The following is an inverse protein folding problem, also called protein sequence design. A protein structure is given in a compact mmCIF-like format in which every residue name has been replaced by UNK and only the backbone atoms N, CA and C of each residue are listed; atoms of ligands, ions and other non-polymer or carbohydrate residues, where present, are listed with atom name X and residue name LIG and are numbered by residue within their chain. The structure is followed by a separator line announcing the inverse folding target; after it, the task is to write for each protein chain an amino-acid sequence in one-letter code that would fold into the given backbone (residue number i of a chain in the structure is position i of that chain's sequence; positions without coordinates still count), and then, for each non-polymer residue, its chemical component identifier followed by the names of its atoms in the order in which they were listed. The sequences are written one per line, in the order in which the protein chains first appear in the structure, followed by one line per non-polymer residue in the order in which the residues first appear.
data_IF_502557817826
#
_entry.id   IF_502557817826
#
_cell.length_a   1.000
_cell.length_b   1.000
_cell.length_c   1.000
_cell.angle_alpha   90.00
_cell.angle_beta   90.00
_cell.angle_gamma   90.00
#
_symmetry.space_group_name_H-M   'P 1'
#
loop_
_entity.id
_entity.type
_entity.pdbx_description
1 polymer ?
#
# COMPACT_ATOMS: atom_id res chain seq x y z
N UNK A 1 6.69 -10.98 -8.76
CA UNK A 1 7.06 -9.88 -7.61
C UNK A 1 8.37 -9.28 -8.85
N UNK A 2 8.76 -8.11 -8.61
CA UNK A 2 10.08 -7.79 -8.84
C UNK A 2 11.64 -8.11 -7.68
N UNK A 3 12.23 -8.32 -8.28
CA UNK A 3 13.65 -8.62 -7.73
C UNK A 3 14.70 -8.01 -8.04
N UNK A 4 15.49 -7.52 -7.62
CA UNK A 4 16.62 -6.80 -7.46
C UNK A 4 18.24 -7.48 -6.94
N UNK A 5 19.47 -7.26 -7.72
CA UNK A 5 20.78 -7.74 -7.46
C UNK A 5 21.15 -7.08 -6.34
N UNK A 6 21.53 -7.73 -5.19
CA UNK A 6 22.48 -7.60 -4.18
C UNK A 6 23.66 -8.17 -4.00
N UNK A 7 24.62 -7.11 -4.27
CA UNK A 7 25.88 -7.77 -4.24
C UNK A 7 26.95 -7.92 -3.10
N UNK A 8 27.16 -8.64 -2.08
CA UNK A 8 27.75 -8.53 -1.01
C UNK A 8 29.45 -8.09 -1.02
N UNK A 9 29.90 -7.93 -0.07
CA UNK A 9 31.47 -7.16 0.24
C UNK A 9 32.04 -8.57 -0.11
N UNK A 10 31.85 -9.70 -0.01
CA UNK A 10 32.06 -11.00 -0.54
C UNK A 10 32.47 -11.36 -2.16
N UNK A 11 31.56 -10.40 -2.61
CA UNK A 11 31.92 -10.33 -4.50
C UNK A 11 30.39 -10.65 -4.84
N UNK A 12 29.56 -12.36 -3.51
CA UNK A 12 28.14 -12.81 -4.49
C UNK A 12 27.45 -11.84 -4.78
N UNK A 13 26.79 -12.42 -5.78
CA UNK A 13 25.49 -11.74 -6.01
C UNK A 13 24.17 -12.78 -6.11
N UNK A 14 23.35 -11.59 -5.47
CA UNK A 14 22.04 -12.17 -5.18
C UNK A 14 21.13 -11.76 -5.68
N UNK A 15 19.62 -12.33 -6.48
CA UNK A 15 18.45 -11.93 -6.64
C UNK A 15 17.61 -12.34 -5.89
N UNK A 16 17.28 -10.81 -5.30
CA UNK A 16 16.42 -11.10 -4.12
C UNK A 16 15.01 -10.25 -4.39
N UNK A 17 14.00 -10.46 -3.88
CA UNK A 17 12.35 -10.48 -3.48
C UNK A 17 12.54 -8.88 -2.95
N UNK A 18 11.73 -8.24 -3.74
CA UNK A 18 11.19 -7.10 -2.65
C UNK A 18 10.63 -7.25 -1.72
N UNK A 19 11.21 -7.17 -0.52
CA UNK A 19 10.46 -6.85 1.15
C UNK A 19 11.62 -7.57 1.40
N UNK A 20 12.31 -7.91 0.91
CA UNK A 20 13.83 -8.68 1.51
C UNK A 20 14.89 -7.58 1.43
N UNK A 21 15.93 -6.93 2.32
CA UNK A 21 16.95 -6.39 2.82
C UNK A 21 17.87 -6.96 3.24
N UNK A 22 19.39 -6.69 2.68
CA UNK A 22 20.22 -6.84 3.09
C UNK A 22 20.92 -5.66 4.30
N UNK A 23 21.03 -6.14 5.16
CA UNK A 23 21.73 -5.60 6.31
C UNK A 23 23.46 -6.26 6.50
N UNK A 24 24.19 -5.17 6.11
CA UNK A 24 25.70 -5.62 6.35
C UNK A 24 26.05 -4.46 7.37
N UNK A 25 26.25 -4.67 8.55
CA UNK A 25 27.26 -3.89 9.49
C UNK A 25 28.73 -4.23 10.31
N UNK A 26 29.60 -4.02 10.79
CA UNK A 26 30.70 -4.13 11.16
C UNK A 26 30.20 -5.74 11.92
N UNK A 27 28.88 -6.16 12.74
CA UNK A 27 28.73 -6.64 13.56
C UNK A 27 27.36 -7.76 13.01
N UNK A 28 26.68 -7.55 12.07
CA UNK A 28 25.67 -8.20 12.09
C UNK A 28 25.58 -8.37 10.48
N UNK A 29 25.74 -9.68 9.58
CA UNK A 29 25.29 -9.70 8.35
C UNK A 29 24.08 -10.58 7.79
N UNK A 30 23.45 -10.35 7.15
CA UNK A 30 22.23 -11.16 6.80
C UNK A 30 21.16 -10.47 6.14
N UNK A 31 19.60 -10.69 6.24
CA UNK A 31 18.32 -10.47 5.63
C UNK A 31 17.70 -10.42 6.43
N UNK A 32 16.60 -9.00 6.10
CA UNK A 32 15.91 -8.67 6.70
C UNK A 32 14.18 -8.27 6.12
N UNK A 33 13.58 -9.27 6.58
CA UNK A 33 11.71 -9.39 5.86
C UNK A 33 11.50 -7.79 6.19
N UNK A 34 10.88 -7.26 5.34
CA UNK A 34 10.01 -6.08 5.83
C UNK A 34 8.85 -6.51 5.14
N UNK A 35 7.38 -7.03 5.59
CA UNK A 35 6.32 -6.87 5.68
C UNK A 35 5.52 -7.03 6.55
N UNK A 36 4.71 -6.27 6.82
CA UNK A 36 3.90 -6.17 8.47
C UNK A 36 4.74 -6.53 9.26
N UNK A 37 5.57 -5.81 9.92
CA UNK A 37 7.03 -5.75 10.62
C UNK A 37 8.04 -6.22 10.24
N UNK A 38 9.10 -6.46 10.63
CA UNK A 38 10.43 -7.15 10.66
C UNK A 38 10.64 -8.17 10.97
N UNK A 39 11.69 -8.92 10.51
CA UNK A 39 12.78 -10.54 10.96
C UNK A 39 13.67 -10.27 10.75
N UNK A 40 14.64 -10.38 11.17
CA UNK A 40 15.79 -10.35 10.48
C UNK A 40 16.28 -12.12 10.70
N UNK A 41 16.86 -12.33 9.09
CA UNK A 41 17.89 -13.86 9.16
C UNK A 41 19.18 -13.53 9.01
N UNK A 42 19.80 -14.19 10.15
CA UNK A 42 21.38 -13.90 10.08
C UNK A 42 22.26 -14.65 9.65
N UNK A 43 23.31 -14.40 9.06
CA UNK A 43 23.88 -15.54 7.89
C UNK A 43 24.78 -16.73 9.13
N UNK A 44 24.90 -16.59 10.36
CA UNK A 44 25.25 -17.56 10.96
C UNK A 44 27.35 -17.26 11.13
N UNK A 45 27.81 -16.84 10.15
CA UNK A 45 29.03 -16.70 9.41
C UNK A 45 29.20 -15.31 9.72
N UNK A 46 30.59 -14.62 9.53
CA UNK A 46 31.00 -13.26 9.39
C UNK A 46 31.58 -13.22 7.70
N UNK A 47 32.07 -14.29 7.36
CA UNK A 47 32.48 -14.43 6.09
C UNK A 47 31.25 -14.26 4.97
N UNK A 48 30.04 -14.61 5.47
CA UNK A 48 28.56 -14.15 4.34
C UNK A 48 28.54 -15.31 3.71
N UNK A 49 29.02 -16.91 4.06
CA UNK A 49 28.87 -18.10 3.97
C UNK A 49 27.72 -18.71 4.15
N UNK A 50 26.70 -18.16 5.19
CA UNK A 50 25.42 -18.42 5.29
C UNK A 50 24.54 -17.59 4.55
N UNK A 51 24.91 -16.89 3.39
CA UNK A 51 24.06 -15.83 3.32
C UNK A 51 23.10 -16.44 1.69
N UNK A 52 23.36 -17.24 2.11
CA UNK A 52 22.03 -18.12 0.69
C UNK A 52 21.20 -18.66 1.38
N UNK A 53 21.70 -19.87 2.58
CA UNK A 53 20.74 -20.38 3.60
C UNK A 53 19.73 -19.20 4.38
N UNK A 54 20.37 -18.19 4.64
CA UNK A 54 19.53 -17.23 5.60
C UNK A 54 18.20 -16.28 4.29
N UNK A 55 18.94 -16.01 3.57
CA UNK A 55 18.14 -15.49 1.95
C UNK A 55 17.05 -16.81 2.08
N UNK A 56 17.09 -17.37 1.50
CA UNK A 56 16.21 -18.97 1.59
C UNK A 56 15.18 -18.87 2.31
N UNK A 57 15.61 -18.60 3.93
CA UNK A 57 14.78 -18.68 4.88
C UNK A 57 13.71 -17.40 5.30
N UNK A 58 14.23 -16.47 5.02
CA UNK A 58 13.74 -15.05 4.65
C UNK A 58 12.71 -15.06 3.83
N UNK A 59 13.08 -15.56 2.54
CA UNK A 59 12.28 -15.70 1.07
C UNK A 59 10.91 -16.73 1.75
N UNK A 60 11.35 -17.69 2.09
CA UNK A 60 10.19 -18.71 3.00
C UNK A 60 9.44 -17.87 3.73
N UNK A 61 10.20 -17.14 4.62
CA UNK A 61 9.20 -16.62 5.52
C UNK A 61 7.74 -15.00 4.78
N UNK A 62 8.83 -14.48 3.51
CA UNK A 62 8.26 -13.80 3.17
C UNK A 62 6.55 -14.17 2.37
N UNK A 63 7.28 -15.27 1.45
CA UNK A 63 6.31 -15.73 0.76
C UNK A 63 4.83 -16.49 2.00
N UNK A 64 5.50 -16.70 2.57
CA UNK A 64 4.27 -17.07 4.12
C UNK A 64 3.58 -15.84 4.72
N UNK A 65 3.95 -14.80 4.86
CA UNK A 65 3.53 -13.22 5.41
C UNK A 65 2.62 -12.91 3.88
N UNK A 66 2.47 -13.20 2.93
CA UNK A 66 2.43 -12.44 1.66
C UNK A 66 0.92 -13.55 1.81
N UNK A 67 0.77 -15.04 1.89
CA UNK A 67 -0.08 -15.58 1.67
C UNK A 67 -1.30 -15.17 3.04
N UNK A 68 -0.64 -15.32 3.61
CA UNK A 68 -1.52 -15.04 5.46
C UNK A 68 -1.69 -13.75 5.46
N UNK A 69 -1.44 -12.42 5.18
CA UNK A 69 -1.99 -11.00 5.87
C UNK A 69 -1.77 -10.47 4.53
N UNK A 70 -2.23 -9.27 4.39
CA UNK A 70 -3.20 -8.46 3.43
C UNK A 70 -1.86 -7.72 2.78
N UNK A 71 -1.57 -7.45 1.88
CA UNK A 71 -0.40 -6.16 0.92
C UNK A 71 -1.12 -4.93 2.08
N UNK A 72 0.60 -4.70 2.61
CA UNK A 72 0.73 -3.05 2.78
C UNK A 72 0.59 -2.71 1.65
N UNK A 73 -0.61 -1.40 2.02
CA UNK A 73 -1.16 -0.18 1.41
C UNK A 73 -0.52 1.38 1.54
N UNK A 74 -0.24 2.40 0.98
CA UNK A 74 0.05 3.30 1.11
C UNK A 74 -0.95 4.26 1.13
N UNK A 75 -2.33 3.77 1.83
CA UNK A 75 -3.33 4.50 1.86
C UNK A 75 -3.43 5.98 3.06
N UNK A 76 -3.76 6.80 3.28
CA UNK A 76 -3.44 7.65 3.77
C UNK A 76 -4.28 7.48 5.08
N UNK A 77 -4.22 7.15 6.50
CA UNK A 77 -5.12 6.74 7.52
C UNK A 77 -5.44 7.49 8.16
N UNK A 78 -4.60 8.63 8.50
CA UNK A 78 -4.78 9.85 9.22
C UNK A 78 -4.82 11.02 8.81
N UNK A 79 -5.62 12.39 9.31
CA UNK A 79 -5.31 13.50 8.76
C UNK A 79 -4.15 13.81 8.25
N UNK A 80 -3.79 14.32 7.02
CA UNK A 80 -2.72 15.51 7.04
C UNK A 80 -2.38 16.40 8.36
N UNK A 81 -1.26 16.99 9.13
CA UNK A 81 -0.75 17.83 9.76
C UNK A 81 -1.74 19.27 8.98
N UNK A 82 -1.35 19.69 7.87
CA UNK A 82 -1.39 20.96 7.32
C UNK A 82 -2.99 20.77 7.35
N UNK A 83 -3.70 19.63 7.06
CA UNK A 83 -5.32 19.90 6.93
C UNK A 83 -5.88 20.89 8.35
N UNK A 84 -6.75 21.83 7.76
CA UNK A 84 -7.43 22.70 8.32
C UNK A 84 -8.78 22.51 8.53
N UNK A 85 -9.32 21.17 8.46
CA UNK A 85 -10.77 21.01 8.50
C UNK A 85 -10.69 19.46 8.91
N UNK A 86 -11.19 19.17 10.05
CA UNK A 86 -11.61 17.70 10.86
C UNK A 86 -12.28 16.30 10.31
N UNK A 87 -12.30 16.79 8.76
CA UNK A 87 -12.47 15.89 7.85
C UNK A 87 -11.67 14.63 7.85
N UNK A 88 -12.27 13.37 8.10
CA UNK A 88 -11.48 12.51 7.47
C UNK A 88 -10.63 12.21 6.57
N UNK A 89 -10.00 11.37 6.47
CA UNK A 89 -8.66 11.10 4.90
C UNK A 89 -9.36 11.14 3.85
N UNK A 90 -8.91 11.88 3.01
CA UNK A 90 -9.33 11.88 1.31
C UNK A 90 -10.70 12.92 1.24
N UNK A 91 -11.82 13.43 2.09
CA UNK A 91 -12.66 13.80 2.16
C UNK A 91 -12.55 15.46 2.64
N UNK A 92 -13.12 16.06 1.25
CA UNK A 92 -12.11 17.97 1.44
C UNK A 92 -14.20 18.57 1.19
N UNK A 93 -13.91 19.45 1.98
CA UNK A 93 -15.10 20.88 1.64
C UNK A 93 -15.33 20.86 3.34
N UNK A 94 -16.94 21.81 2.86
CA UNK A 94 -17.72 22.31 1.78
C UNK A 94 -16.95 23.01 0.88
N UNK A 95 -17.16 22.48 -0.38
CA UNK A 95 -16.59 23.40 -1.40
C UNK A 95 -17.68 24.02 -1.99
N UNK A 96 -17.43 25.42 -2.03
CA UNK A 96 -18.74 25.68 -3.06
C UNK A 96 -18.04 25.79 -4.28
N UNK A 97 -19.27 25.35 -5.78
CA UNK A 97 -19.17 25.11 -6.80
C UNK A 97 -20.25 26.17 -7.61
N UNK A 98 -19.29 27.43 -8.45
CA UNK A 98 -19.88 28.04 -9.02
C UNK A 98 -20.96 27.77 -10.12
N UNK A 99 -21.81 28.40 -10.01
CA UNK A 99 -23.49 28.35 -10.88
C UNK A 99 -22.94 27.65 -11.77
N UNK A 100 -24.31 27.14 -12.44
CA UNK A 100 -24.07 26.14 -13.99
C UNK A 100 -24.61 27.30 -14.86
N UNK A 101 -24.84 27.38 -16.20
CA UNK A 101 -25.31 28.29 -17.33
C UNK A 101 -26.78 28.76 -17.13
N UNK A 102 -27.29 27.56 -16.32
CA UNK A 102 -28.96 27.54 -16.16
C UNK A 102 -29.06 27.80 -14.52
N UNK A 103 -28.47 28.42 -13.60
CA UNK A 103 -28.78 28.90 -11.74
C UNK A 103 -27.79 29.62 -11.53
N UNK A 104 -28.42 30.33 -11.23
CA UNK A 104 -27.30 31.69 -10.78
C UNK A 104 -27.38 31.65 -8.98
N UNK A 105 -27.17 30.18 -8.89
CA UNK A 105 -26.92 29.60 -7.49
C UNK A 105 -25.89 28.77 -7.28
N UNK A 106 -25.09 28.97 -6.41
CA UNK A 106 -24.01 28.31 -6.49
C UNK A 106 -24.04 26.93 -5.05
N UNK A 107 -23.85 26.01 -5.62
CA UNK A 107 -23.56 24.56 -4.89
C UNK A 107 -23.00 24.26 -3.96
N UNK A 108 -23.09 24.15 -2.48
CA UNK A 108 -21.98 23.16 -1.56
C UNK A 108 -21.29 21.84 -2.01
N UNK A 109 -20.37 21.02 -2.12
CA UNK A 109 -20.19 19.59 -2.44
C UNK A 109 -19.06 19.04 -1.25
N UNK A 110 -18.98 18.24 -0.78
CA UNK A 110 -18.01 17.68 -0.38
C UNK A 110 -16.67 16.80 -1.72
N UNK A 111 -16.00 17.05 -1.65
CA UNK A 111 -14.90 15.98 -2.68
C UNK A 111 -14.20 14.70 -1.85
N UNK A 112 -14.98 13.58 -1.94
CA UNK A 112 -14.36 12.65 -1.73
C UNK A 112 -13.23 11.74 -2.66
N UNK A 113 -12.00 11.75 -2.18
CA UNK A 113 -11.00 10.91 -3.26
C UNK A 113 -11.03 9.79 -3.14
N UNK A 114 -11.52 8.62 -4.22
CA UNK A 114 -11.50 7.50 -4.25
C UNK A 114 -10.45 7.10 -4.79
N UNK A 115 -9.33 6.02 -3.87
CA UNK A 115 -8.32 5.36 -4.10
C UNK A 115 -8.86 4.27 -5.40
N UNK A 116 -7.90 3.95 -6.36
CA UNK A 116 -8.19 3.06 -7.37
C UNK A 116 -6.78 2.05 -7.47
N UNK A 117 -6.80 0.64 -7.59
CA UNK A 117 -5.61 0.07 -8.07
C UNK A 117 -5.00 0.00 -8.98
N UNK A 118 -3.42 0.29 -9.58
CA UNK A 118 -3.50 0.58 -10.29
C UNK A 118 -3.43 1.66 -11.22
N UNK A 119 -4.18 2.58 -11.03
CA UNK A 119 -4.63 3.52 -11.49
C UNK A 119 -4.85 4.50 -10.99
N UNK A 120 -4.77 5.91 -11.30
CA UNK A 120 -4.60 7.45 -10.63
C UNK A 120 -6.41 7.09 -9.95
N UNK A 121 -6.48 8.02 -8.58
CA UNK A 121 -6.86 8.52 -7.72
C UNK A 121 -8.22 8.83 -8.61
N UNK A 122 -9.60 8.71 -8.47
CA UNK A 122 -10.53 9.44 -9.07
C UNK A 122 -11.32 10.73 -7.59
N UNK A 123 -11.51 11.52 -8.24
CA UNK A 123 -12.53 12.26 -7.32
C UNK A 123 -13.99 12.03 -7.67
N UNK A 124 -14.72 12.40 -6.47
CA UNK A 124 -16.47 12.33 -6.35
C UNK A 124 -16.92 13.23 -5.66
N UNK A 125 -17.36 14.36 -6.13
CA UNK A 125 -18.19 15.21 -5.69
C UNK A 125 -19.96 14.65 -4.91
N UNK A 126 -20.09 15.20 -3.51
CA UNK A 126 -20.82 14.67 -2.73
C UNK A 126 -21.70 16.13 -2.53
N UNK A 127 -23.03 16.04 -3.17
CA UNK A 127 -24.08 17.33 -2.81
C UNK A 127 -24.58 17.40 -1.53
N UNK A 128 -24.53 18.70 -0.82
CA UNK A 128 -24.81 19.48 0.49
C UNK A 128 -25.99 20.08 0.22
N UNK A 129 -26.46 20.77 -0.74
CA UNK A 129 -27.24 22.15 -0.99
C UNK A 129 -26.58 22.67 -1.35
N UNK A 130 -27.81 24.16 -1.93
CA UNK A 130 -27.43 25.66 -2.60
C UNK A 130 -27.13 26.37 -1.60
N UNK A 131 -26.24 27.68 -1.98
CA UNK A 131 -26.67 28.47 -0.66
C UNK A 131 -27.90 28.73 -0.26
N UNK A 132 -29.01 28.61 -0.86
CA UNK A 132 -30.56 28.73 -0.08
C UNK A 132 -31.29 27.24 0.89
N UNK A 133 -29.97 26.54 0.54
CA UNK A 133 -30.74 25.32 0.75
C UNK A 133 -29.64 24.66 2.01
N UNK A 134 -28.65 25.17 1.97
CA UNK A 134 -27.18 24.41 2.93
C UNK A 134 -27.74 24.57 4.40
N UNK A 135 -27.77 23.16 5.08
CA UNK A 135 -27.64 22.84 6.59
C UNK A 135 -27.10 22.17 6.97
N UNK A 136 -26.94 22.63 8.24
CA UNK A 136 -25.94 21.22 9.21
C UNK A 136 -26.54 19.94 8.86
N UNK A 137 -27.91 19.90 8.96
CA UNK A 137 -28.64 18.29 8.88
C UNK A 137 -27.94 17.89 7.48
N UNK A 138 -27.96 18.64 6.51
CA UNK A 138 -27.67 17.91 5.05
C UNK A 138 -25.97 17.88 4.70
N UNK A 139 -25.32 19.01 5.63
CA UNK A 139 -23.93 18.51 5.54
C UNK A 139 -23.73 16.47 6.07
N UNK A 140 -24.08 17.00 7.18
CA UNK A 140 -23.93 15.44 8.29
C UNK A 140 -24.23 14.12 7.30
N UNK A 141 -25.53 14.20 6.55
CA UNK A 141 -26.06 13.41 5.81
C UNK A 141 -25.13 13.27 4.39
N UNK A 142 -24.74 14.41 3.84
CA UNK A 142 -23.68 14.05 3.03
C UNK A 142 -22.17 13.92 3.54
N UNK A 143 -21.86 13.84 4.78
CA UNK A 143 -20.52 13.59 4.86
C UNK A 143 -20.56 12.13 5.21
N UNK A 144 -21.80 11.26 5.98
CA UNK A 144 -21.94 9.67 5.92
C UNK A 144 -21.63 9.45 4.87
N UNK A 145 -22.14 9.51 3.69
CA UNK A 145 -22.30 9.10 2.57
C UNK A 145 -21.25 9.18 1.98
N UNK A 146 -20.14 10.22 2.26
CA UNK A 146 -19.03 10.52 2.03
C UNK A 146 -17.85 9.52 2.57
N UNK A 147 -18.16 9.24 3.91
CA UNK A 147 -17.71 8.13 4.58
C UNK A 147 -17.59 6.61 4.15
N UNK A 148 -19.26 6.58 4.33
CA UNK A 148 -19.26 5.33 3.32
C UNK A 148 -18.60 4.55 1.98
N UNK A 149 -18.90 5.47 1.05
CA UNK A 149 -18.54 5.67 -0.69
C UNK A 149 -16.85 5.30 -0.14
N UNK A 150 -16.32 5.90 0.39
CA UNK A 150 -14.86 5.75 0.56
C UNK A 150 -14.38 4.87 1.49
N UNK A 151 -15.23 4.21 2.56
CA UNK A 151 -14.81 2.31 3.40
C UNK A 151 -14.79 1.94 2.26
N UNK A 152 -15.67 1.60 1.63
CA UNK A 152 -16.53 0.96 0.61
C UNK A 152 -15.06 0.63 -0.53
N UNK A 153 -14.68 1.60 -0.97
CA UNK A 153 -13.86 2.00 -1.82
C UNK A 153 -12.14 1.51 -1.33
N UNK A 154 -12.10 1.82 -0.40
CA UNK A 154 -10.65 1.60 1.00
C UNK A 154 -10.36 0.12 0.70
N UNK A 155 -11.93 -0.45 1.28
CA UNK A 155 -11.83 -2.29 1.33
C UNK A 155 -11.49 -2.70 0.05
N UNK A 156 -12.64 -2.47 -1.23
CA UNK A 156 -12.25 -2.99 -2.42
C UNK A 156 -10.34 -3.03 -3.04
N UNK A 157 -9.97 -1.94 -2.84
CA UNK A 157 -8.54 -1.54 -3.33
C UNK A 157 -7.54 -2.24 -2.42
N UNK A 158 -8.11 -2.70 -0.97
CA UNK A 158 -6.75 -3.35 -0.19
C UNK A 158 -7.06 -4.50 -0.63
N UNK A 159 -8.26 -5.34 -1.11
CA UNK A 159 -8.65 -6.87 -1.06
C UNK A 159 -7.80 -6.61 -3.01
N UNK A 160 -8.08 -5.77 -3.84
CA UNK A 160 -7.26 -5.98 -4.86
C UNK A 160 -6.09 -5.70 -4.67
N UNK A 161 -4.99 -5.00 -4.02
CA UNK A 161 -3.94 -4.90 -4.24
C UNK A 161 -3.19 -6.31 -3.24
N UNK A 162 -4.06 -7.07 -1.80
CA UNK A 162 -3.57 -8.13 -1.34
C UNK A 162 -3.49 -9.67 -2.58
N UNK A 163 -4.76 -9.54 -3.29
CA UNK A 163 -5.01 -10.51 -4.55
C UNK A 163 -3.60 -10.46 -5.72
N UNK A 164 -3.43 -8.88 -5.74
CA UNK A 164 -2.19 -9.12 -6.68
C UNK A 164 -1.03 -9.07 -6.44
N UNK A 165 -0.70 -9.05 -5.44
CA UNK A 165 0.92 -9.23 -4.20
C UNK A 165 0.20 -10.84 -3.88
N UNK A 166 -0.69 -12.05 -3.72
CA UNK A 166 -0.31 -12.87 -3.87
C UNK A 166 -0.40 -13.39 -5.10
N UNK A 167 -0.89 -13.48 -6.58
CA UNK A 167 -0.53 -13.61 -7.60
C UNK A 167 0.90 -13.61 -8.09
N UNK A 168 1.55 -12.56 -7.83
CA UNK A 168 2.89 -12.06 -7.92
C UNK A 168 3.56 -13.55 -6.84
N UNK A 169 3.94 -13.23 -5.81
CA UNK A 169 4.68 -14.32 -4.73
C UNK A 169 4.02 -15.71 -5.73
N UNK A 170 2.79 -15.97 -5.97
CA UNK A 170 3.04 -17.28 -6.96
C UNK A 170 3.74 -17.88 -7.91
N UNK A 171 3.40 -16.76 -9.04
CA UNK A 171 5.10 -16.48 -9.72
C UNK A 171 6.11 -17.03 -9.44
N UNK A 172 6.64 -15.97 -8.31
CA UNK A 172 8.37 -16.18 -7.75
C UNK A 172 8.49 -17.28 -7.26
N UNK A 173 7.37 -18.24 -6.81
CA UNK A 173 7.34 -19.51 -6.23
C UNK A 173 7.74 -20.20 -7.01
N UNK A 174 6.89 -20.50 -8.00
CA UNK A 174 7.12 -21.26 -8.97
C UNK A 174 9.02 -20.76 -10.13
N UNK A 175 9.20 -19.74 -10.29
CA UNK A 175 10.83 -19.38 -10.78
C UNK A 175 11.49 -19.94 -9.44
N UNK A 176 11.21 -20.19 -8.58
CA UNK A 176 12.38 -20.45 -7.58
C UNK A 176 12.53 -22.29 -7.43
N UNK A 177 11.37 -22.30 -7.61
CA UNK A 177 11.18 -24.04 -8.06
C UNK A 177 12.00 -24.31 -8.98
N UNK A 178 12.13 -23.83 -10.16
CA UNK A 178 12.29 -24.02 -11.66
C UNK A 178 13.62 -24.28 -11.59
N UNK A 179 14.57 -22.55 -10.91
CA UNK A 179 16.13 -22.60 -10.59
C UNK A 179 16.65 -23.57 -10.26
N UNK A 180 15.47 -23.92 -8.84
CA UNK A 180 16.50 -25.14 -8.21
C UNK A 180 16.72 -26.15 -8.77
N UNK A 181 15.64 -26.89 -9.70
CA UNK A 181 15.10 -27.96 -10.73
C UNK A 181 16.24 -27.80 -11.59
N UNK A 182 16.97 -26.96 -12.56
CA UNK A 182 18.07 -26.65 -12.87
C UNK A 182 19.70 -27.09 -12.78
N UNK A 183 19.32 -26.72 -11.26
CA UNK A 183 20.88 -27.01 -10.33
C UNK A 183 20.59 -28.24 -9.31
N UNK A 184 20.15 -28.86 -9.25
CA UNK A 184 20.19 -30.47 -9.24
C UNK A 184 20.49 -31.23 -10.22
#
# INVERSE_FOLDING_TARGET
MKTRQVTLISGHSFSVPQGIQRIDTRATHGWQVRYHGTKFFADGISDGSGADKSLAAATKELLHRIATLPAPVVLQKSPSANKSSDLPPGISGPILVPARRRSNTRSAVLSVLLPRFGQEPRVKSIYIGTERTYSNQRFEVALAKAIELRAVVVKKYEETATRSKRKQALVLKASLREARKAAA
#
